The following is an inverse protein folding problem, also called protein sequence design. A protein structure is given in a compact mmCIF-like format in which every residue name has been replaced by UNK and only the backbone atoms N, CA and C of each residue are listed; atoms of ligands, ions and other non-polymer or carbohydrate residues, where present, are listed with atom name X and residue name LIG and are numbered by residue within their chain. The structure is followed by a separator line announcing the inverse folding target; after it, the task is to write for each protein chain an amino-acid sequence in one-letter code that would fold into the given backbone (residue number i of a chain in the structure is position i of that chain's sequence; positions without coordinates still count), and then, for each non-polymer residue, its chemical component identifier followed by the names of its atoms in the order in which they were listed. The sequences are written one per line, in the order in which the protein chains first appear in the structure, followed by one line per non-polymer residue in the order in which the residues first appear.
data_IF_222966069839
#
_entry.id   IF_222966069839
#
_cell.length_a   1.000
_cell.length_b   1.000
_cell.length_c   1.000
_cell.angle_alpha   90.00
_cell.angle_beta   90.00
_cell.angle_gamma   90.00
#
_symmetry.space_group_name_H-M   'P 1'
#
loop_
_entity.id
_entity.type
_entity.pdbx_description
1 polymer ?
#
# COMPACT_ATOMS: atom_id res chain seq x y z
N UNK A 1 9.71 0.72 -15.08
CA UNK A 1 9.16 -0.69 -15.72
C UNK A 1 7.74 -0.42 -15.24
N UNK A 2 6.35 -0.62 -16.56
CA UNK A 2 5.13 -0.53 -16.11
C UNK A 2 4.36 -0.91 -14.90
N UNK A 3 3.72 -0.12 -14.48
CA UNK A 3 2.87 -0.84 -13.53
C UNK A 3 1.45 -1.48 -14.44
N UNK A 4 1.01 -2.45 -13.81
CA UNK A 4 -0.76 -2.72 -14.33
C UNK A 4 -1.66 -2.15 -12.91
N UNK A 5 -2.24 -1.03 -13.32
CA UNK A 5 -3.28 -0.67 -12.65
C UNK A 5 -4.28 -1.65 -12.53
N UNK A 6 -4.57 -2.16 -11.30
CA UNK A 6 -5.36 -3.69 -10.99
C UNK A 6 -6.85 -2.99 -10.08
N UNK A 7 -6.55 -1.93 -9.93
CA UNK A 7 -7.22 -0.98 -8.61
C UNK A 7 -8.00 0.67 -9.35
N UNK A 8 -8.56 1.05 -9.06
CA UNK A 8 -8.66 2.68 -9.20
C UNK A 8 -10.27 3.44 -8.28
N UNK A 9 -10.06 4.25 -7.85
CA UNK A 9 -11.20 4.44 -7.20
C UNK A 9 -11.01 6.11 -6.73
N UNK A 10 -11.94 6.95 -6.76
CA UNK A 10 -11.62 8.06 -5.95
C UNK A 10 -12.23 7.80 -4.81
N UNK A 11 -11.54 8.24 -3.51
CA UNK A 11 -11.60 8.83 -2.09
C UNK A 11 -11.78 10.03 -1.41
N UNK A 12 -12.98 10.18 -0.31
CA UNK A 12 -12.73 11.88 0.09
C UNK A 12 -12.33 11.22 1.40
N UNK A 13 -10.79 11.83 1.82
CA UNK A 13 -10.12 11.43 2.98
C UNK A 13 -10.75 11.64 4.45
N UNK A 14 -11.20 10.94 5.67
CA UNK A 14 -11.86 10.41 6.37
C UNK A 14 -13.32 10.17 6.17
N UNK A 15 -13.65 9.80 4.98
CA UNK A 15 -15.00 9.39 5.13
C UNK A 15 -14.36 7.42 4.67
N UNK A 16 -15.13 6.67 5.58
CA UNK A 16 -14.83 5.17 5.79
C UNK A 16 -14.55 4.81 4.39
N UNK A 17 -13.49 3.90 3.33
CA UNK A 17 -14.03 3.58 2.25
C UNK A 17 -12.34 2.34 2.27
N UNK A 18 -12.70 1.21 1.64
CA UNK A 18 -11.41 0.46 1.13
C UNK A 18 -11.49 0.25 -0.67
N UNK A 19 -10.46 -0.02 -0.97
CA UNK A 19 -9.77 0.11 -2.60
C UNK A 19 -9.09 -1.49 -2.36
N UNK A 20 -9.66 -2.65 -2.69
CA UNK A 20 -8.68 -3.60 -2.76
C UNK A 20 -8.52 -4.00 -4.15
N UNK A 21 -7.19 -4.13 -4.51
CA UNK A 21 -6.55 -4.95 -5.62
C UNK A 21 -6.02 -6.14 -5.40
N UNK A 22 -6.50 -7.17 -6.44
CA UNK A 22 -5.96 -8.58 -6.50
C UNK A 22 -4.47 -8.34 -7.37
N UNK A 23 -3.55 -9.41 -6.73
CA UNK A 23 -2.01 -9.59 -8.02
C UNK A 23 -2.61 -9.77 -9.24
N UNK A 24 -1.92 -9.33 -10.55
CA UNK A 24 -2.64 -9.86 -11.47
C UNK A 24 -2.26 -11.39 -12.00
N UNK A 25 -1.28 -12.17 -11.25
CA UNK A 25 -1.39 -13.70 -10.95
C UNK A 25 -0.90 -13.79 -9.42
N UNK A 26 -1.25 -14.73 -9.23
CA UNK A 26 -1.20 -16.15 -7.95
C UNK A 26 -1.89 -15.47 -6.60
N UNK A 27 -1.54 -15.31 -5.30
CA UNK A 27 -2.05 -15.12 -4.23
C UNK A 27 -2.58 -13.61 -3.59
N UNK A 28 -1.13 -13.25 -3.97
CA UNK A 28 -1.18 -12.05 -3.40
C UNK A 28 -2.16 -11.00 -3.33
N UNK A 29 -2.43 -9.60 -2.43
CA UNK A 29 -3.46 -9.18 -2.71
C UNK A 29 -2.92 -7.74 -1.86
N UNK A 30 -3.63 -6.45 -2.05
CA UNK A 30 -3.20 -5.35 -1.48
C UNK A 30 -4.63 -4.88 -1.52
N UNK A 31 -4.87 -3.93 0.09
CA UNK A 31 -6.18 -3.34 0.30
C UNK A 31 -5.25 -1.57 0.55
N UNK A 32 -5.89 -0.67 -0.23
CA UNK A 32 -5.96 0.01 0.84
C UNK A 32 -7.42 0.88 1.48
N UNK A 33 -7.02 1.03 2.95
CA UNK A 33 -8.74 1.60 3.35
C UNK A 33 -7.94 2.90 4.67
N UNK A 34 -9.26 3.62 3.89
CA UNK A 34 -9.16 5.10 5.00
C UNK A 34 -10.56 4.61 5.83
N UNK A 35 -9.83 4.22 7.10
CA UNK A 35 -11.40 3.82 8.22
C UNK A 35 -11.95 5.04 9.06
N UNK A 36 -11.87 6.29 8.28
CA UNK A 36 -12.62 7.90 8.93
C UNK A 36 -11.62 8.80 9.95
N UNK A 37 -10.07 8.44 10.31
CA UNK A 37 -9.67 8.46 11.38
C UNK A 37 -8.16 8.60 10.94
N UNK A 38 -7.61 7.62 9.80
CA UNK A 38 -6.20 7.30 9.28
C UNK A 38 -6.29 6.76 8.09
N UNK A 39 -5.42 6.54 7.45
CA UNK A 39 -5.19 6.08 5.89
C UNK A 39 -4.12 4.88 5.85
N UNK A 40 -4.98 3.55 5.76
CA UNK A 40 -3.66 1.84 5.70
C UNK A 40 -3.34 1.35 4.41
N UNK A 41 -2.39 1.11 4.71
CA UNK A 41 -2.35 0.08 3.35
C UNK A 41 -1.42 -1.26 3.74
N UNK A 42 -2.18 -2.45 3.36
CA UNK A 42 -1.99 -4.01 3.77
C UNK A 42 -1.52 -4.32 2.68
N UNK A 43 -0.50 -5.58 3.16
CA UNK A 43 -0.34 -6.19 2.38
C UNK A 43 -1.23 -8.15 2.59
N UNK A 44 -1.12 -8.87 1.48
CA UNK A 44 -2.08 -9.91 2.25
C UNK A 44 -1.28 -11.26 1.45
N UNK A 45 -1.75 -12.13 2.21
CA UNK A 45 -1.49 -13.29 1.22
C UNK A 45 -2.46 -14.10 1.61
N UNK A 46 -3.86 -14.30 0.59
CA UNK A 46 -4.70 -15.20 0.57
C UNK A 46 -4.57 -16.85 1.09
N UNK A 47 -2.99 -17.31 0.61
CA UNK A 47 -3.06 -18.42 1.07
C UNK A 47 -2.72 -19.04 2.64
N UNK A 48 -1.91 -17.66 3.61
CA UNK A 48 -2.09 -17.73 4.96
C UNK A 48 -3.30 -18.57 5.42
N UNK A 49 -2.92 -19.22 6.55
CA UNK A 49 -3.92 -19.87 7.79
C UNK A 49 -4.39 -18.63 8.55
N UNK A 50 -6.07 -18.58 8.73
CA UNK A 50 -6.11 -17.40 9.73
C UNK A 50 -6.09 -15.99 8.69
N UNK A 51 -5.44 -15.14 9.60
CA UNK A 51 -5.31 -13.71 9.07
C UNK A 51 -4.59 -13.56 8.23
N UNK A 52 -5.23 -12.96 6.82
CA UNK A 52 -4.06 -12.34 5.36
C UNK A 52 -3.20 -11.84 5.59
N UNK A 53 -3.25 -10.65 6.40
CA UNK A 53 -2.19 -9.75 6.64
C UNK A 53 -1.09 -10.01 6.96
N UNK A 54 0.04 -10.00 5.85
CA UNK A 54 0.95 -10.08 6.15
C UNK A 54 2.12 -9.01 6.35
N UNK A 55 1.01 -7.50 6.36
CA UNK A 55 2.31 -6.56 6.94
C UNK A 55 1.45 -5.19 6.41
N UNK A 56 1.22 -3.92 6.94
CA UNK A 56 0.92 -2.61 7.02
C UNK A 56 1.62 -1.47 7.11
N UNK A 57 1.28 -0.61 6.08
CA UNK A 57 1.93 0.50 5.77
C UNK A 57 0.81 1.73 6.35
N UNK A 58 1.12 2.71 7.83
CA UNK A 58 0.41 3.99 7.78
C UNK A 58 1.00 5.19 6.76
N UNK A 59 -0.42 5.04 5.90
CA UNK A 59 -0.34 6.83 4.95
C UNK A 59 -0.66 7.71 5.57
N UNK A 60 -1.38 8.21 6.17
CA UNK A 60 -2.04 9.21 6.86
C UNK A 60 -2.54 9.07 7.86
N UNK A 61 -2.86 10.22 8.49
CA UNK A 61 -3.95 10.86 9.64
C UNK A 61 -4.55 12.03 8.46
N UNK A 62 -5.87 11.65 9.14
CA UNK A 62 -6.89 12.37 8.84
C UNK A 62 -6.99 14.46 9.44
N UNK A 63 -6.08 14.10 10.83
CA UNK A 63 -5.90 15.44 11.19
C UNK A 63 -5.24 16.38 10.08
N UNK A 64 -3.76 15.32 9.76
CA UNK A 64 -2.76 16.05 9.05
C UNK A 64 -3.18 16.71 7.70
N UNK A 65 -4.42 15.98 7.19
CA UNK A 65 -4.60 16.52 6.02
C UNK A 65 -5.44 17.05 5.93
N UNK A 66 -4.99 18.98 5.55
CA UNK A 66 -5.81 20.03 4.92
C UNK A 66 -6.90 20.38 4.27
N UNK A 67 -6.90 19.17 3.13
CA UNK A 67 -7.41 19.72 1.45
C UNK A 67 -8.59 18.26 1.80
N UNK A 68 -8.81 17.39 3.20
CA UNK A 68 -9.46 16.41 2.80
C UNK A 68 -10.34 16.17 1.68
N UNK A 69 -11.13 17.92 2.03
CA UNK A 69 -12.72 17.78 1.37
C UNK A 69 -12.59 17.42 -0.42
N UNK A 70 -11.59 17.50 -0.56
CA UNK A 70 -11.01 17.33 -2.28
C UNK A 70 -11.27 15.98 -2.32
N UNK A 71 -11.68 15.30 -3.06
CA UNK A 71 -12.05 13.79 -3.77
C UNK A 71 -10.13 13.47 -4.55
N UNK A 72 -9.93 12.32 -3.82
CA UNK A 72 -8.09 12.02 -4.25
C UNK A 72 -8.41 10.91 -5.17
N UNK A 73 -7.30 10.30 -6.26
CA UNK A 73 -7.63 9.58 -7.13
C UNK A 73 -6.65 8.43 -6.49
N UNK A 74 -6.90 7.32 -6.57
CA UNK A 74 -6.55 6.24 -5.67
C UNK A 74 -6.34 5.36 -6.64
N UNK A 75 -4.53 4.61 -6.96
CA UNK A 75 -4.50 3.30 -7.96
C UNK A 75 -3.81 2.66 -6.90
N UNK A 76 -4.27 1.54 -7.36
CA UNK A 76 -3.41 0.80 -6.74
C UNK A 76 -2.41 -0.37 -7.95
N UNK A 77 -1.28 -0.51 -8.59
CA UNK A 77 -0.69 -1.13 -9.18
C UNK A 77 0.25 -2.31 -8.60
N UNK A 78 0.88 -3.20 -9.65
CA UNK A 78 1.18 -3.89 -9.50
C UNK A 78 2.24 -4.26 -10.75
N UNK A 79 4.02 -4.72 -10.38
CA UNK A 79 4.71 -4.89 -11.46
C UNK A 79 3.97 -6.24 -12.45
N UNK A 80 5.18 -6.82 -13.38
CA UNK A 80 4.40 -7.77 -14.38
C UNK A 80 4.47 -8.93 -13.87
N UNK A 81 5.53 -9.11 -12.75
CA UNK A 81 5.67 -10.41 -11.95
C UNK A 81 4.86 -10.57 -10.55
N UNK A 82 3.77 -9.55 -10.59
CA UNK A 82 2.92 -9.85 -9.42
C UNK A 82 4.22 -9.43 -7.97
N UNK A 83 5.23 -9.40 -8.00
CA UNK A 83 5.68 -9.17 -7.05
C UNK A 83 5.74 -7.95 -6.26
N UNK A 84 5.58 -7.18 -6.52
CA UNK A 84 5.82 -5.68 -5.71
C UNK A 84 4.67 -4.94 -6.58
N UNK A 85 3.81 -4.34 -5.02
CA UNK A 85 2.30 -3.46 -5.32
C UNK A 85 2.78 -2.02 -5.09
N UNK A 86 2.01 -0.91 -5.80
CA UNK A 86 2.49 0.74 -5.37
C UNK A 86 1.12 0.84 -5.01
N UNK A 87 1.15 1.67 -3.58
CA UNK A 87 -0.03 2.81 -3.73
C UNK A 87 0.36 3.93 -4.07
N UNK A 88 -0.38 4.52 -5.51
CA UNK A 88 -0.57 5.69 -5.78
C UNK A 88 -1.32 6.55 -5.25
N UNK A 89 -1.43 7.70 -4.52
CA UNK A 89 -2.24 8.92 -4.49
C UNK A 89 -2.45 10.14 -5.44
N UNK A 90 -3.00 10.49 -5.85
CA UNK A 90 -3.39 11.30 -7.19
C UNK A 90 -1.80 11.42 -8.01
N UNK A 91 -1.65 10.25 -8.34
CA UNK A 91 -0.07 9.59 -9.26
C UNK A 91 1.00 9.49 -8.36
N UNK A 92 1.15 9.83 -7.61
CA UNK A 92 2.11 9.83 -6.13
C UNK A 92 2.75 8.21 -5.33
N UNK A 93 3.26 8.07 -5.45
CA UNK A 93 3.82 6.68 -4.97
C UNK A 93 3.94 7.20 -3.20
N UNK A 94 3.04 6.46 -2.33
CA UNK A 94 3.22 6.95 -0.85
C UNK A 94 3.23 5.38 -0.39
N UNK A 95 3.05 4.47 -0.79
CA UNK A 95 3.26 3.15 -0.16
C UNK A 95 3.69 2.01 -1.11
N UNK A 96 4.60 1.05 -0.83
CA UNK A 96 4.72 0.25 -1.74
C UNK A 96 5.01 -1.38 -0.56
N UNK A 97 5.13 -2.32 -1.40
CA UNK A 97 5.36 -3.83 -0.96
C UNK A 97 6.21 -4.66 -2.18
N UNK A 98 7.55 -5.39 -1.41
CA UNK A 98 7.27 -6.05 -2.36
C UNK A 98 7.46 -7.53 -1.48
N UNK A 99 7.05 -8.30 -2.28
CA UNK A 99 6.71 -9.46 -1.73
C UNK A 99 7.43 -10.62 -1.59
N UNK A 100 8.64 -10.67 -2.49
CA UNK A 100 9.68 -11.33 -2.93
C UNK A 100 10.66 -10.87 -1.83
N UNK A 101 10.86 -9.68 -1.27
CA UNK A 101 12.06 -9.24 -0.38
C UNK A 101 10.94 -9.39 0.98
N UNK A 102 10.10 -9.53 1.06
CA UNK A 102 9.12 -9.34 2.11
C UNK A 102 9.38 -8.35 2.78
N UNK A 103 9.32 -7.13 2.18
CA UNK A 103 9.53 -5.52 2.84
C UNK A 103 8.61 -4.45 2.38
N UNK A 104 7.80 -3.64 3.28
CA UNK A 104 6.44 -2.45 2.58
C UNK A 104 7.54 -1.41 3.06
N UNK A 105 7.23 -0.37 2.16
CA UNK A 105 7.91 1.20 2.27
C UNK A 105 6.68 2.18 1.65
N UNK A 106 6.73 3.23 3.22
CA UNK A 106 5.73 4.23 3.18
C UNK A 106 6.53 5.45 3.45
N UNK A 107 5.81 6.54 3.47
CA UNK A 107 6.67 7.72 3.30
C UNK A 107 6.72 8.03 5.17
N UNK A 108 6.12 7.40 5.58
CA UNK A 108 6.02 8.14 7.29
C UNK A 108 6.91 6.90 8.02
N UNK A 109 7.00 5.69 7.26
CA UNK A 109 7.87 4.90 8.32
C UNK A 109 7.56 4.08 9.17
N UNK A 110 6.60 4.01 9.42
CA UNK A 110 5.10 3.26 10.20
C UNK A 110 4.64 2.57 9.67
N UNK A 111 3.65 1.52 10.58
CA UNK A 111 4.58 1.21 11.85
C UNK A 111 5.79 0.70 11.88
N UNK A 112 6.60 0.44 12.76
CA UNK A 112 7.55 -0.33 13.12
C UNK A 112 7.20 -1.92 12.82
N UNK A 113 8.32 -2.58 12.19
CA UNK A 113 8.11 -4.23 12.15
C UNK A 113 7.46 -5.00 13.41
N UNK A 114 6.05 -5.44 13.38
CA UNK A 114 5.63 -5.95 14.33
C UNK A 114 5.93 -7.71 14.08
N UNK A 115 5.81 -8.47 13.32
CA UNK A 115 6.40 -9.58 12.71
C UNK A 115 7.83 -10.04 11.94
N UNK A 116 8.21 -10.71 12.76
CA UNK A 116 10.00 -10.60 12.60
C UNK A 116 10.38 -11.27 11.11
N UNK A 117 9.31 -11.60 9.97
CA UNK A 117 8.84 -12.17 8.77
C UNK A 117 9.16 -10.96 7.57
N UNK A 118 8.33 -9.68 7.36
CA UNK A 118 8.17 -8.75 7.46
C UNK A 118 8.72 -7.48 7.57
N UNK A 119 9.46 -6.79 7.05
CA UNK A 119 10.11 -5.43 6.93
C UNK A 119 10.73 -5.53 8.41
N UNK A 120 11.73 -5.93 8.53
CA UNK A 120 12.80 -6.66 9.72
C UNK A 120 13.46 -5.42 9.76
N UNK A 121 13.66 -4.88 8.27
CA UNK A 121 14.57 -3.22 8.33
C UNK A 121 13.74 -2.36 8.36
N UNK A 122 12.67 -2.36 8.83
CA UNK A 122 11.47 -0.92 9.01
C UNK A 122 11.01 -0.94 7.52
N UNK A 123 10.02 0.36 7.74
CA UNK A 123 9.40 0.75 6.65
C UNK A 123 9.75 2.04 6.04
N UNK A 124 11.08 2.50 5.94
CA UNK A 124 11.70 3.75 5.39
C UNK A 124 11.68 3.92 3.87
N UNK A 125 11.48 5.01 3.56
CA UNK A 125 11.31 4.96 2.35
C UNK A 125 12.48 5.36 1.67
N UNK A 126 12.98 4.93 0.74
CA UNK A 126 14.50 5.17 0.27
C UNK A 126 14.65 5.66 -1.46
N UNK A 127 15.64 5.80 -1.62
CA UNK A 127 16.15 5.89 -3.52
C UNK A 127 15.91 4.89 -4.10
N UNK A 128 16.36 3.70 -3.38
CA UNK A 128 15.99 2.44 -4.33
C UNK A 128 14.19 2.31 -4.37
N UNK A 129 13.42 2.15 -3.76
CA UNK A 129 12.04 2.37 -3.91
C UNK A 129 11.33 3.57 -4.95
N UNK A 130 11.90 4.11 -5.44
CA UNK A 130 11.44 5.32 -6.52
C UNK A 130 11.67 4.55 -7.55
N UNK A 131 13.15 3.72 -7.90
CA UNK A 131 13.37 3.24 -9.01
C UNK A 131 12.79 1.48 -8.80
N UNK A 132 11.82 1.02 -8.09
CA UNK A 132 11.02 0.18 -8.56
C UNK A 132 10.03 0.30 -10.12
N UNK A 133 9.57 1.61 -10.15
CA UNK A 133 8.74 1.74 -11.23
C UNK A 133 8.94 2.48 -11.73
N UNK A 134 10.20 3.20 -12.18
CA UNK A 134 10.76 4.08 -13.41
C UNK A 134 11.23 2.96 -14.66
#
# INVERSE_FOLDING_TARGET
MPILVTAQEQITVGQAQSVESLAPEGIFAAVFEDDGETGYFYALDESAEGNPIQDALHIYNVEDISDKNIPSDIKIGWSEDSQKCVLLINGYPHGVFNFKTKNGYCRSGFPPSINHEWSVLGHEWNDVVDDFFR
#
